data_IF_248399299530
#
_entry.id   IF_248399299530
#
_cell.length_a   1.000
_cell.length_b   1.000
_cell.length_c   1.000
_cell.angle_alpha   90.00
_cell.angle_beta   90.00
_cell.angle_gamma   90.00
#
_symmetry.space_group_name_H-M   'P 1'
#
loop_
_entity.id
_entity.type
_entity.pdbx_description
1 polymer ?
#
# COMPACT_ATOMS: atom_id res chain seq x y z
N UNK A 1 24.76 -0.81 8.06
CA UNK A 1 23.67 -0.46 6.72
C UNK A 1 22.31 0.05 7.40
N UNK A 2 21.66 0.83 7.34
CA UNK A 2 20.76 2.04 7.59
C UNK A 2 19.28 0.71 7.51
N UNK A 3 18.64 0.43 8.50
CA UNK A 3 17.20 -0.58 8.47
C UNK A 3 16.44 0.03 7.46
N UNK A 4 16.18 1.28 7.82
CA UNK A 4 15.34 2.29 6.68
C UNK A 4 15.63 1.59 5.39
N UNK A 5 17.25 2.33 5.19
CA UNK A 5 17.54 2.49 3.35
C UNK A 5 16.88 0.50 3.12
N UNK A 6 17.32 -0.02 3.47
CA UNK A 6 17.11 -1.47 3.53
C UNK A 6 16.16 -2.54 3.63
N UNK A 7 15.21 -2.00 4.45
CA UNK A 7 13.15 -1.95 4.25
C UNK A 7 13.37 -1.23 3.02
N UNK A 8 13.25 0.07 2.37
CA UNK A 8 13.03 0.72 1.19
C UNK A 8 13.72 -0.30 0.26
N UNK A 9 14.52 -0.04 -0.64
CA UNK A 9 15.14 -0.59 -0.95
C UNK A 9 14.54 -2.44 -1.57
N UNK A 10 14.05 -3.08 -0.37
CA UNK A 10 13.74 -4.19 -0.74
C UNK A 10 12.22 -4.40 -0.56
N UNK A 11 11.26 -3.30 -0.48
CA UNK A 11 9.88 -3.29 -0.51
C UNK A 11 9.41 -3.84 -1.37
N UNK A 12 9.87 -4.27 -2.15
CA UNK A 12 8.96 -5.19 -3.22
C UNK A 12 9.37 -6.96 -3.40
N UNK A 13 10.04 -7.54 -2.07
CA UNK A 13 10.68 -8.65 -1.96
C UNK A 13 10.04 -9.22 -0.35
N UNK A 14 10.06 -8.22 1.02
CA UNK A 14 9.88 -8.67 1.87
C UNK A 14 8.25 -8.81 2.06
N UNK A 15 6.97 -8.86 1.29
CA UNK A 15 6.30 -9.20 1.55
C UNK A 15 6.29 -11.04 1.29
N UNK A 16 7.03 -10.99 0.35
CA UNK A 16 6.84 -12.73 -0.04
C UNK A 16 7.32 -13.55 0.71
N UNK A 17 8.17 -13.63 1.72
CA UNK A 17 8.00 -14.65 3.34
C UNK A 17 6.59 -14.86 3.67
N UNK A 18 5.96 -13.23 4.52
CA UNK A 18 4.72 -13.32 4.42
C UNK A 18 3.57 -14.00 3.68
N UNK A 19 3.77 -13.79 2.41
CA UNK A 19 2.62 -14.56 1.60
C UNK A 19 3.05 -16.23 1.58
N UNK A 20 3.90 -16.38 1.91
CA UNK A 20 4.11 -17.90 1.57
C UNK A 20 4.02 -18.40 3.19
N UNK A 21 3.80 -18.12 4.09
CA UNK A 21 3.36 -17.93 5.48
C UNK A 21 1.65 -18.39 5.41
N UNK A 22 1.40 -17.48 4.79
CA UNK A 22 -0.04 -17.44 5.04
C UNK A 22 -0.57 -18.21 3.59
N UNK A 23 0.12 -18.61 2.89
CA UNK A 23 -0.57 -20.00 1.93
C UNK A 23 -0.13 -21.09 2.71
N UNK A 24 1.03 -21.31 3.64
CA UNK A 24 1.17 -22.54 4.01
C UNK A 24 0.04 -22.76 4.53
N UNK A 25 -0.61 -21.82 6.23
CA UNK A 25 -1.51 -22.08 7.02
C UNK A 25 -3.16 -21.57 6.43
N UNK A 26 -3.02 -21.83 5.11
CA UNK A 26 -4.46 -20.73 4.73
C UNK A 26 -5.11 -22.60 4.78
N UNK A 27 -6.72 -22.07 4.90
CA UNK A 27 -7.76 -22.74 4.53
C UNK A 27 -9.12 -22.29 4.05
N UNK A 28 -8.62 -21.94 2.95
CA UNK A 28 -9.89 -20.85 2.24
C UNK A 28 -10.93 -21.83 1.89
N UNK A 29 -12.04 -21.06 2.51
CA UNK A 29 -13.55 -21.85 2.10
C UNK A 29 -14.48 -20.17 1.61
N UNK A 30 -15.33 -20.48 1.14
CA UNK A 30 -16.27 -19.64 0.63
C UNK A 30 -16.56 -18.34 0.92
N UNK A 31 -16.75 -18.54 2.79
CA UNK A 31 -16.78 -17.35 3.73
C UNK A 31 -16.28 -15.99 3.89
N UNK A 32 -14.71 -17.16 3.88
CA UNK A 32 -13.45 -16.25 3.45
C UNK A 32 -13.13 -15.33 2.77
N UNK A 33 -13.71 -16.02 1.71
CA UNK A 33 -13.85 -14.85 0.09
C UNK A 33 -14.48 -13.84 -0.27
N UNK A 34 -16.02 -14.32 1.06
CA UNK A 34 -17.27 -12.89 0.81
C UNK A 34 -16.58 -12.25 2.01
N UNK A 35 -15.68 -12.24 2.39
CA UNK A 35 -15.48 -10.90 3.76
C UNK A 35 -14.14 -10.71 3.23
N UNK A 36 -12.93 -11.51 2.84
CA UNK A 36 -11.54 -10.72 2.34
C UNK A 36 -11.21 -10.42 1.12
N UNK A 37 -12.47 -10.44 -0.20
CA UNK A 37 -12.58 -9.72 -1.34
C UNK A 37 -12.69 -8.07 -0.95
N UNK A 38 -13.92 -8.32 -0.91
CA UNK A 38 -13.94 -6.60 -0.41
C UNK A 38 -13.14 -5.75 0.13
N UNK A 39 -12.13 -6.42 1.01
CA UNK A 39 -11.22 -5.93 1.78
C UNK A 39 -9.76 -5.45 0.45
N UNK A 40 -10.12 -6.66 -0.26
CA UNK A 40 -8.52 -6.81 -1.37
C UNK A 40 -9.15 -5.31 -2.49
N UNK A 41 -10.52 -5.13 -2.72
CA UNK A 41 -11.09 -4.78 -3.71
C UNK A 41 -10.92 -3.04 -3.38
N UNK A 42 -11.27 -2.46 -2.11
CA UNK A 42 -11.20 -1.44 -1.13
C UNK A 42 -9.39 -0.98 -1.35
N UNK A 43 -8.94 -1.52 -0.88
CA UNK A 43 -7.17 -1.76 -1.41
C UNK A 43 -6.73 -1.51 -2.14
N UNK A 44 -7.14 -1.80 -3.48
CA UNK A 44 -6.68 -1.93 -4.95
C UNK A 44 -7.38 -0.36 -5.50
N UNK A 45 -8.52 -0.24 -5.41
CA UNK A 45 -8.92 1.48 -5.50
C UNK A 45 -8.46 2.11 -5.19
N UNK A 46 -8.37 2.53 -3.89
CA UNK A 46 -7.14 3.39 -3.06
C UNK A 46 -5.87 3.65 -3.74
N UNK A 47 -5.29 2.18 -4.31
CA UNK A 47 -3.99 2.16 -4.96
C UNK A 47 -4.03 2.92 -6.10
N UNK A 48 -4.86 2.15 -6.74
CA UNK A 48 -4.90 2.73 -8.28
C UNK A 48 -5.46 4.38 -8.57
N UNK A 49 -6.34 4.86 -7.48
CA UNK A 49 -6.39 6.29 -7.17
C UNK A 49 -5.08 6.91 -6.75
N UNK A 50 -4.53 6.20 -6.08
CA UNK A 50 -3.16 7.01 -6.07
C UNK A 50 -1.97 6.92 -6.45
N UNK A 51 -1.85 6.43 -7.11
CA UNK A 51 -0.93 6.17 -8.72
C UNK A 51 -1.58 6.82 -9.72
N UNK A 52 -2.66 6.73 -9.53
CA UNK A 52 -2.98 7.94 -11.26
C UNK A 52 -2.81 9.19 -10.71
N UNK A 53 -3.06 9.97 -9.12
CA UNK A 53 -2.17 11.43 -9.42
C UNK A 53 -0.48 11.11 -8.99
N UNK A 54 -0.07 10.11 -8.48
CA UNK A 54 0.94 10.57 -8.26
C UNK A 54 2.28 9.71 -8.97
N UNK A 55 1.86 8.98 -10.20
CA UNK A 55 1.82 8.18 -11.69
C UNK A 55 3.60 6.88 -11.09
N UNK A 56 4.50 7.38 -11.97
CA UNK A 56 5.12 6.14 -12.25
C UNK A 56 6.62 6.29 -11.08
N UNK A 57 6.83 7.56 -10.34
CA UNK A 57 7.55 7.94 -9.24
C UNK A 57 7.04 6.60 -8.03
N UNK A 58 5.95 6.31 -7.94
CA UNK A 58 5.74 5.32 -7.10
C UNK A 58 6.57 3.91 -7.20
N UNK A 59 7.02 3.99 -7.74
CA UNK A 59 7.93 2.66 -8.56
C UNK A 59 9.32 2.76 -8.48
N UNK A 60 10.04 4.29 -8.19
CA UNK A 60 11.53 4.62 -7.86
C UNK A 60 12.29 3.84 -6.75
N UNK A 61 13.19 3.57 -7.55
CA UNK A 61 14.24 2.66 -6.32
C UNK A 61 15.44 4.04 -5.34
N UNK A 62 14.64 5.33 -5.73
CA UNK A 62 15.78 6.14 -5.08
C UNK A 62 14.68 6.60 -4.43
N UNK A 63 14.99 7.27 -2.79
CA UNK A 63 14.16 7.80 -1.93
C UNK A 63 13.69 9.49 -2.72
N UNK A 64 12.54 10.01 -2.69
CA UNK A 64 12.08 11.33 -3.12
C UNK A 64 11.33 10.99 -4.64
N UNK A 65 10.87 12.57 -5.17
CA UNK A 65 10.58 12.64 -6.09
C UNK A 65 10.32 13.92 -6.86
N UNK A 66 10.23 14.19 -7.99
CA UNK A 66 11.13 15.17 -8.56
C UNK A 66 9.93 16.69 -8.26
N UNK A 67 8.33 16.10 -7.75
CA UNK A 67 7.60 16.71 -7.36
C UNK A 67 6.75 16.74 -6.00
N UNK A 68 6.18 17.61 -5.55
CA UNK A 68 5.33 17.08 -4.61
C UNK A 68 3.63 16.75 -4.69
N UNK A 69 3.10 15.59 -4.76
CA UNK A 69 2.10 15.26 -4.93
C UNK A 69 1.14 15.62 -3.90
N UNK A 70 0.21 16.45 -3.61
CA UNK A 70 -1.17 16.70 -2.44
C UNK A 70 -2.35 16.65 -3.12
N UNK A 71 -2.00 16.22 -4.10
CA UNK A 71 -3.30 15.93 -4.98
C UNK A 71 -4.29 14.42 -4.61
N UNK A 72 -5.64 14.73 -5.12
CA UNK A 72 -6.60 13.65 -4.64
C UNK A 72 -6.31 12.72 -3.57
N UNK A 73 -6.45 11.63 -3.11
CA UNK A 73 -5.84 10.54 -2.02
C UNK A 73 -4.81 10.96 -1.07
N UNK A 74 -3.81 11.90 -1.67
CA UNK A 74 -2.79 12.68 -0.93
C UNK A 74 -3.10 13.78 -0.21
N UNK A 75 -4.35 14.25 -0.52
CA UNK A 75 -4.98 15.43 0.35
C UNK A 75 -5.71 15.27 1.38
N UNK A 76 -5.93 13.76 1.59
CA UNK A 76 -6.53 13.24 2.84
C UNK A 76 -5.71 12.46 3.44
N UNK A 77 -4.44 11.99 3.08
CA UNK A 77 -3.64 11.42 3.62
C UNK A 77 -2.23 10.91 3.22
N UNK A 78 -1.29 11.23 3.63
CA UNK A 78 -0.40 11.44 2.51
C UNK A 78 0.58 10.23 2.49
N UNK A 79 0.19 8.74 2.85
CA UNK A 79 0.38 7.38 2.17
C UNK A 79 -0.57 6.94 2.30
N UNK A 80 -1.49 6.86 1.19
CA UNK A 80 -2.33 5.85 0.94
C UNK A 80 -2.35 5.18 -0.48
N UNK A 81 -0.74 4.79 -0.67
CA UNK A 81 0.31 3.64 -1.21
C UNK A 81 -0.13 2.59 -0.32
N UNK A 82 0.59 3.24 1.20
CA UNK A 82 0.91 2.04 2.00
C UNK A 82 -0.50 1.59 3.03
N UNK A 83 -1.45 2.40 2.58
CA UNK A 83 -2.81 2.19 3.75
C UNK A 83 -3.07 0.92 2.87
N UNK A 84 -3.44 1.46 1.09
CA UNK A 84 -3.90 -0.01 0.64
C UNK A 84 -3.41 -0.91 0.66
N UNK A 85 -2.04 -1.11 0.64
CA UNK A 85 -0.98 -2.18 0.94
C UNK A 85 -1.70 -3.09 1.76
N UNK A 86 -1.63 -2.13 2.84
CA UNK A 86 -2.22 -2.70 4.44
C UNK A 86 -3.55 -3.54 4.57
N UNK A 87 -4.46 -3.11 3.85
CA UNK A 87 -5.73 -3.44 3.54
C UNK A 87 -5.98 -4.68 2.64
N UNK A 88 -5.17 -4.38 2.03
CA UNK A 88 -5.02 -5.68 0.75
C UNK A 88 -4.24 -7.01 1.20
N UNK A 89 -3.36 -6.47 2.18
CA UNK A 89 -2.50 -7.75 2.90
C UNK A 89 -3.67 -8.93 4.30
N UNK A 90 -4.25 -7.68 4.70
CA UNK A 90 -5.48 -7.98 5.40
C UNK A 90 -6.57 -8.43 4.95
N UNK A 91 -6.97 -8.02 3.73
CA UNK A 91 -7.70 -8.66 2.91
C UNK A 91 -7.46 -10.34 2.18
N UNK A 92 -6.16 -10.56 1.96
CA UNK A 92 -5.24 -11.88 1.51
C UNK A 92 -5.56 -12.51 2.98
N UNK A 93 -5.45 -12.15 3.67
CA UNK A 93 -5.22 -13.19 5.18
C UNK A 93 -6.65 -13.63 5.61
N UNK A 94 -7.71 -13.10 5.52
CA UNK A 94 -8.88 -13.11 5.62
C UNK A 94 -9.59 -14.06 4.47
N UNK A 95 -9.02 -13.91 2.92
CA UNK A 95 -9.43 -15.13 1.81
C UNK A 95 -8.45 -16.48 1.78
N UNK A 96 -7.27 -16.29 2.76
CA UNK A 96 -6.54 -17.33 3.27
C UNK A 96 -7.76 -18.41 4.38
N UNK A 97 -7.71 -17.76 5.22
CA UNK A 97 -8.95 -18.60 6.63
C UNK A 97 -8.04 -19.36 7.10
N UNK A 98 -8.97 -19.94 7.42
CA UNK A 98 -8.48 -21.13 8.75
C UNK A 98 -8.15 -21.13 10.29
N UNK A 99 -7.83 -21.84 10.49
CA UNK A 99 -7.94 -21.44 12.10
C UNK A 99 -7.09 -21.07 12.84
N UNK A 100 -6.17 -19.99 11.99
CA UNK A 100 -5.12 -19.13 12.88
C UNK A 100 -5.16 -17.96 11.88
N UNK A 101 -6.44 -17.57 11.39
CA UNK A 101 -6.88 -16.43 10.35
C UNK A 101 -6.53 -14.97 11.78
N UNK A 102 -6.88 -15.02 13.04
CA UNK A 102 -6.95 -13.63 13.78
C UNK A 102 -5.40 -14.18 14.15
N UNK A 103 -4.37 -14.57 14.06
CA UNK A 103 -3.03 -14.79 14.53
C UNK A 103 -2.24 -13.75 13.54
N UNK A 104 -2.67 -14.56 12.30
CA UNK A 104 -2.19 -14.22 11.17
C UNK A 104 -2.70 -12.95 11.01
N UNK A 105 -3.53 -12.18 11.18
CA UNK A 105 -4.27 -11.09 10.73
C UNK A 105 -2.97 -10.09 11.92
N UNK A 106 -3.31 -10.29 13.10
CA UNK A 106 -1.83 -10.03 13.95
C UNK A 106 -0.66 -9.98 13.80
N UNK A 107 -0.55 -11.17 13.05
CA UNK A 107 1.14 -10.44 13.03
C UNK A 107 1.54 -9.88 11.21
N UNK A 108 0.38 -10.14 10.38
CA UNK A 108 0.75 -9.28 9.34
C UNK A 108 0.47 -7.86 9.50
N UNK A 109 -0.79 -7.34 10.80
CA UNK A 109 -0.41 -6.03 11.05
C UNK A 109 0.87 -5.60 11.38
N UNK A 110 1.16 -6.12 12.41
CA UNK A 110 2.48 -5.30 13.12
C UNK A 110 3.73 -5.56 12.37
N UNK A 111 3.56 -6.70 11.29
CA UNK A 111 5.20 -6.63 10.35
C UNK A 111 5.05 -5.32 9.45
N UNK A 112 3.36 -5.43 8.55
CA UNK A 112 3.77 -3.91 7.68
C UNK A 112 3.58 -2.79 8.02
N UNK A 113 2.81 -2.22 9.65
CA UNK A 113 2.93 -1.61 10.38
C UNK A 113 4.49 -1.01 10.49
N UNK A 114 5.25 -2.13 11.35
CA UNK A 114 6.61 -1.92 11.60
C UNK A 114 7.23 -1.47 10.15
N UNK A 115 7.11 -2.21 9.23
CA UNK A 115 8.22 -1.88 7.50
C UNK A 115 7.55 -0.77 7.08
N UNK A 116 6.22 -0.09 7.09
CA UNK A 116 6.26 1.18 6.79
C UNK A 116 6.38 2.36 7.49
N UNK A 117 6.22 2.04 9.18
CA UNK A 117 6.66 3.45 10.01
C UNK A 117 8.16 3.72 9.02
N UNK A 118 9.30 2.46 9.07
CA UNK A 118 10.24 2.58 8.78
C UNK A 118 10.55 3.18 7.09
N UNK A 119 9.69 3.16 6.48
CA UNK A 119 9.98 3.45 5.01
C UNK A 119 9.77 4.62 5.08
N UNK A 120 8.54 5.14 5.49
CA UNK A 120 7.53 6.65 5.84
C UNK A 120 8.44 7.63 6.23
N UNK A 121 9.13 7.21 7.22
CA UNK A 121 9.98 8.05 8.20
C UNK A 121 11.03 8.30 7.43
N UNK A 122 11.82 7.55 6.37
CA UNK A 122 12.58 7.83 5.35
C UNK A 122 12.44 9.04 4.58
N UNK A 123 11.57 8.21 3.82
CA UNK A 123 10.52 9.02 2.76
C UNK A 123 10.08 10.40 3.13
N UNK A 124 9.90 10.35 4.03
CA UNK A 124 9.36 12.26 4.68
C UNK A 124 10.38 12.55 5.14
N UNK A 125 11.26 12.31 5.50
CA UNK A 125 13.15 12.70 5.77
C UNK A 125 13.29 13.60 4.75
N UNK A 126 13.80 12.82 3.84
CA UNK A 126 13.55 12.56 2.27
C UNK A 126 13.06 14.07 1.55
N UNK A 127 11.39 13.69 1.23
CA UNK A 127 10.85 14.86 1.18
C UNK A 127 10.74 16.47 2.19
N UNK A 128 11.12 16.36 2.93
CA UNK A 128 11.36 17.39 3.82
C UNK A 128 12.49 17.98 3.58
N UNK A 129 13.87 17.41 3.18
CA UNK A 129 14.98 17.79 2.22
C UNK A 129 14.85 18.90 1.15
N UNK A 130 13.59 18.43 0.13
CA UNK A 130 13.77 18.61 -0.93
C UNK A 130 12.93 19.49 -1.13
N UNK A 131 11.23 19.47 -0.15
CA UNK A 131 10.19 20.43 -0.53
C UNK A 131 10.34 21.73 0.42
N UNK A 132 10.99 21.15 1.44
CA UNK A 132 11.58 22.44 2.71
C UNK A 132 9.83 22.75 3.35
N UNK A 133 9.57 24.10 2.98
CA UNK A 133 8.45 24.56 4.18
C UNK A 133 6.92 23.87 3.14
N UNK A 134 6.98 23.76 2.28
CA UNK A 134 5.38 23.11 1.66
C UNK A 134 5.61 21.74 1.97
N UNK A 135 6.39 21.24 2.29
CA UNK A 135 6.36 19.98 2.58
C UNK A 135 5.94 19.70 4.24
N UNK A 136 6.63 21.23 4.61
CA UNK A 136 6.26 20.93 6.43
C UNK A 136 5.20 21.48 6.75
N UNK A 137 4.24 22.43 5.62
CA UNK A 137 2.42 23.27 5.59
C UNK A 137 1.96 21.23 5.02
N UNK A 138 2.13 20.78 4.19
CA UNK A 138 1.81 19.78 4.04
C UNK A 138 1.85 18.80 5.18
N UNK A 139 2.60 18.55 5.89
CA UNK A 139 3.04 17.72 6.82
C UNK A 139 1.63 17.99 8.28
N UNK A 140 1.56 19.14 8.51
CA UNK A 140 0.90 19.96 9.37
C UNK A 140 -0.67 19.64 9.14
N UNK A 141 -0.78 20.02 7.85
CA UNK A 141 -2.47 19.84 7.31
C UNK A 141 -3.17 18.54 6.74
N UNK A 142 -2.24 17.32 6.27
CA UNK A 142 -2.47 16.11 6.01
C UNK A 142 -1.86 15.29 6.99
N UNK A 143 -3.11 14.38 7.49
CA UNK A 143 -2.15 12.87 8.21
C UNK A 143 -1.30 11.89 7.98
N UNK A 144 -0.80 11.21 8.53
CA UNK A 144 0.32 10.25 7.78
C UNK A 144 0.02 8.95 7.39
N UNK A 145 -1.66 8.39 8.14
CA UNK A 145 -2.92 7.18 7.72
C UNK A 145 -3.78 7.64 7.62
N UNK A 146 -4.64 7.88 8.81
CA UNK A 146 -5.93 7.98 8.36
C UNK A 146 -6.63 9.00 7.86
N UNK A 147 -7.09 8.41 6.59
CA UNK A 147 -7.17 10.31 6.10
C UNK A 147 -8.78 10.30 6.81
N UNK A 148 -8.49 12.05 6.24
CA UNK A 148 -9.11 13.16 7.16
C UNK A 148 -10.31 12.73 5.83
N UNK A 149 -11.51 13.58 6.17
CA UNK A 149 -12.92 13.84 5.58
C UNK A 149 -12.70 14.91 4.43
N UNK A 150 -11.90 16.01 4.93
CA UNK A 150 -11.76 17.00 4.18
C UNK A 150 -10.49 16.96 3.73
N UNK A 151 -10.57 17.31 2.35
CA UNK A 151 -9.31 17.01 1.35
C UNK A 151 -8.87 18.76 1.95
N UNK A 152 -7.42 18.76 1.97
CA UNK A 152 -6.42 19.81 2.10
C UNK A 152 -6.37 20.14 0.32
N UNK A 153 -6.37 21.40 0.36
CA UNK A 153 -6.13 22.24 -0.99
C UNK A 153 -5.30 23.25 -0.90
N UNK A 154 -4.12 23.05 -0.10
CA UNK A 154 -3.23 24.38 0.00
C UNK A 154 -1.65 23.84 -0.49
N UNK A 155 -1.98 22.38 -1.45
CA UNK A 155 -0.47 22.57 -2.13
C UNK A 155 -0.47 23.30 -3.02
N UNK A 156 1.06 23.65 -3.30
CA UNK A 156 1.24 24.57 -4.85
C UNK A 156 1.09 23.97 -6.22
N UNK A 157 1.18 22.35 -6.47
CA UNK A 157 1.23 21.30 -7.55
C UNK A 157 -0.36 20.75 -7.53
N UNK A 158 -1.21 21.17 -7.92
CA UNK A 158 -2.11 19.88 -8.47
C UNK A 158 -1.80 19.23 -9.51
N UNK A 159 -1.96 17.97 -8.69
CA UNK A 159 -1.66 16.60 -9.59
C UNK A 159 -2.50 16.56 -10.46
N UNK A 160 -2.96 16.19 -11.75
CA UNK A 160 -4.07 15.83 -12.06
C UNK A 160 -3.84 14.11 -12.76
N UNK A 161 -5.65 13.64 -12.45
CA UNK A 161 -5.33 11.81 -12.17
C UNK A 161 -4.69 11.85 -14.13
N UNK A 162 -3.70 10.78 -13.96
CA UNK A 162 -3.19 9.82 -15.48
C UNK A 162 -4.29 9.20 -15.78
N UNK A 163 -4.35 8.62 -17.07
CA UNK A 163 -5.42 8.17 -17.72
C UNK A 163 -5.63 6.92 -17.08
N UNK A 164 -6.42 6.32 -17.23
CA UNK A 164 -6.72 4.15 -16.68
C UNK A 164 -5.53 3.42 -16.77
N UNK A 165 -5.17 3.70 -18.22
CA UNK A 165 -4.77 2.53 -19.27
C UNK A 165 -2.79 2.63 -18.31
N UNK A 166 -2.63 4.04 -18.44
CA UNK A 166 -1.46 4.37 -17.89
C UNK A 166 -1.51 3.61 -16.08
N UNK A 167 -2.41 4.33 -15.82
CA UNK A 167 -2.48 3.22 -14.08
C UNK A 167 -2.19 2.11 -13.92
N UNK A 168 -3.12 1.57 -14.76
CA UNK A 168 -3.18 0.29 -14.77
C UNK A 168 -1.87 -0.66 -15.07
N UNK A 169 -1.30 -0.11 -16.04
CA UNK A 169 -0.03 -0.45 -16.70
C UNK A 169 1.19 -0.22 -15.65
N UNK A 170 1.58 0.92 -14.88
CA UNK A 170 1.82 1.15 -13.74
C UNK A 170 1.97 0.19 -12.55
N UNK A 171 0.44 -0.30 -12.33
CA UNK A 171 0.04 -1.18 -11.07
C UNK A 171 0.15 -2.84 -11.65
N UNK A 172 0.70 -2.77 -12.68
CA UNK A 172 0.33 -4.46 -13.07
C UNK A 172 0.91 -5.36 -12.45
N UNK A 173 2.40 -5.04 -12.14
CA UNK A 173 2.73 -6.17 -11.11
C UNK A 173 2.43 -6.66 -9.98
N UNK A 174 1.60 -4.96 -8.86
CA UNK A 174 1.02 -5.50 -8.28
C UNK A 174 -0.61 -6.32 -8.20
N UNK A 175 -1.30 -6.55 -9.33
CA UNK A 175 -2.53 -7.22 -9.96
C UNK A 175 -2.19 -8.54 -10.54
N UNK A 176 -1.00 -8.47 -10.84
CA UNK A 176 -0.17 -9.99 -11.23
C UNK A 176 -0.07 -10.75 -9.82
N UNK A 177 0.43 -9.95 -8.68
CA UNK A 177 0.98 -10.64 -7.26
C UNK A 177 -0.48 -10.91 -6.64
N UNK A 178 -1.76 -10.12 -6.73
CA UNK A 178 -2.43 -10.29 -6.10
C UNK A 178 -3.09 -11.81 -6.83
N UNK A 179 -3.50 -11.51 -8.18
CA UNK A 179 -4.05 -12.71 -8.89
C UNK A 179 -3.42 -14.03 -8.75
N UNK A 180 -2.43 -13.90 -8.56
CA UNK A 180 -1.39 -14.88 -8.34
C UNK A 180 -1.82 -15.32 -7.31
N UNK A 181 -1.50 -14.66 -5.82
CA UNK A 181 -1.95 -15.55 -4.63
C UNK A 181 -3.38 -16.07 -4.66
N UNK A 182 -4.60 -15.15 -5.31
CA UNK A 182 -5.65 -15.38 -5.13
C UNK A 182 -5.93 -17.17 -6.09
N UNK A 183 -5.32 -16.86 -7.26
CA UNK A 183 -5.39 -18.04 -7.60
C UNK A 183 -4.78 -19.12 -7.14
N UNK A 184 -3.75 -19.26 -6.22
CA UNK A 184 -3.34 -20.01 -5.32
C UNK A 184 -4.17 -20.80 -4.11
N UNK A 185 -5.15 -19.94 -3.86
CA UNK A 185 -5.96 -20.37 -2.64
C UNK A 185 -6.94 -20.73 -2.82
N UNK A 186 -7.74 -20.50 -4.46
CA UNK A 186 -8.60 -20.95 -5.05
C UNK A 186 -8.59 -21.98 -5.35
N UNK A 187 -7.44 -22.93 -5.90
CA UNK A 187 -6.69 -24.06 -6.24
C UNK A 187 -6.95 -24.47 -4.95
N UNK A 188 -6.05 -23.99 -3.68
CA UNK A 188 -6.30 -24.56 -2.38
C UNK A 188 -7.56 -25.26 -1.64
N UNK A 189 -8.58 -24.06 -2.10
CA UNK A 189 -9.83 -24.64 -1.71
C UNK A 189 -10.48 -25.71 -2.06
N UNK A 190 -10.21 -26.23 -3.21
CA UNK A 190 -10.80 -27.54 -3.87
C UNK A 190 -10.25 -28.30 -3.61
N UNK A 191 -9.01 -28.75 -2.56
CA UNK A 191 -8.03 -30.05 -2.33
C UNK A 191 -8.75 -30.62 -0.69
#
# INVERSE_FOLDING_TARGET
MNIRNFLFSNRSFTPVPIALVIIYFSDPSILYFIYGMPLILVGELIRINAVSHAGGITRTMNVGAPSLCTSGPYSRTRNPLYLGNMIIYLGIVLVAGGKYVLILEGIVFLYFTFQYMMIISLEEETLKKLFGDEYISYMENVPRFFPKVTPWTGGLNVHKPSNLYKTLKTERRTLQNIFLILSILVIKSQI
#
